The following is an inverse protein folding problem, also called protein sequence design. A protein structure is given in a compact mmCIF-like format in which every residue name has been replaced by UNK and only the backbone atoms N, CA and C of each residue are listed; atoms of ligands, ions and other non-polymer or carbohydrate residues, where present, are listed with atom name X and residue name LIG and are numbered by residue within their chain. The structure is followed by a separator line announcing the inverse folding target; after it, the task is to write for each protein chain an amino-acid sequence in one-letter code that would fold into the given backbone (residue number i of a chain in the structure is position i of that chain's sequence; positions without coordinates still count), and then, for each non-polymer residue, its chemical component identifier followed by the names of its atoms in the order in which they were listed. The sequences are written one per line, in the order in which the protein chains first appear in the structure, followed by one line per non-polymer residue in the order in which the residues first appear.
data_IF_894119893948
#
_entry.id   IF_894119893948
#
_cell.length_a   1.000
_cell.length_b   1.000
_cell.length_c   1.000
_cell.angle_alpha   90.00
_cell.angle_beta   90.00
_cell.angle_gamma   90.00
#
_symmetry.space_group_name_H-M   'P 1'
#
loop_
_entity.id
_entity.type
_entity.pdbx_description
1 polymer ?
#
# COMPACT_ATOMS: atom_id res chain seq x y z
N UNK A 1 -7.40 -4.84 -4.27
CA UNK A 1 -6.83 -3.82 -3.75
C UNK A 1 -6.33 -4.48 -2.15
N UNK A 2 -5.57 -3.76 -1.87
CA UNK A 2 -5.27 -3.75 0.12
C UNK A 2 -6.36 -2.70 0.03
N UNK A 3 -6.61 -2.69 1.26
CA UNK A 3 -7.83 -1.68 2.23
C UNK A 3 -7.21 -0.26 1.92
N UNK A 4 -5.51 -0.32 2.04
CA UNK A 4 -5.27 0.74 2.12
C UNK A 4 -5.07 1.35 0.57
N UNK A 5 -4.46 0.87 -0.44
CA UNK A 5 -5.00 0.84 -1.70
C UNK A 5 -6.38 1.54 -2.08
N UNK A 6 -7.34 0.32 -1.76
CA UNK A 6 -8.53 1.10 -1.79
C UNK A 6 -9.05 2.20 -1.25
N UNK A 7 -9.03 2.76 -0.11
CA UNK A 7 -9.05 3.96 0.42
C UNK A 7 -8.45 4.98 -0.01
N UNK A 8 -7.22 5.00 -0.49
CA UNK A 8 -6.99 5.83 -1.12
C UNK A 8 -7.11 5.98 -2.44
N UNK A 9 -7.87 4.99 -3.69
CA UNK A 9 -8.01 5.38 -4.73
C UNK A 9 -9.91 5.63 -4.54
N UNK A 10 -10.53 5.55 -3.87
CA UNK A 10 -11.45 6.14 -3.11
C UNK A 10 -11.92 7.56 -3.01
N UNK A 11 -10.66 8.10 -2.67
CA UNK A 11 -10.43 9.80 -2.38
C UNK A 11 -9.67 10.71 -3.39
N UNK A 12 -8.35 9.84 -3.97
CA UNK A 12 -7.71 10.34 -4.66
C UNK A 12 -7.35 9.94 -6.04
N UNK A 13 -8.20 8.82 -6.17
CA UNK A 13 -8.01 7.87 -7.58
C UNK A 13 -7.00 7.38 -7.65
N UNK A 14 -6.40 7.50 -8.92
CA UNK A 14 -4.66 7.47 -9.50
C UNK A 14 -3.77 8.70 -9.21
N UNK A 15 -4.01 8.91 -8.19
CA UNK A 15 -3.22 10.63 -7.83
C UNK A 15 -2.17 10.06 -7.66
N UNK A 16 -0.62 10.60 -7.76
CA UNK A 16 0.71 10.40 -7.10
C UNK A 16 0.29 10.80 -5.81
N UNK A 17 1.19 9.83 -4.67
CA UNK A 17 1.12 10.65 -3.46
C UNK A 17 2.69 10.77 -3.14
N UNK A 18 2.72 12.19 -2.71
CA UNK A 18 3.85 12.49 -2.02
C UNK A 18 5.07 12.29 -1.70
N UNK A 19 5.96 13.06 -2.52
CA UNK A 19 7.23 12.26 -2.97
C UNK A 19 7.78 12.55 -1.24
N UNK A 20 8.65 10.90 -0.18
CA UNK A 20 9.24 10.90 1.08
C UNK A 20 9.60 11.95 1.57
N UNK A 21 10.63 12.54 0.54
CA UNK A 21 11.73 13.98 0.72
C UNK A 21 10.75 14.99 1.70
N UNK A 22 9.05 15.11 0.73
CA UNK A 22 8.20 15.94 1.85
C UNK A 22 7.86 16.12 3.19
N UNK A 23 8.15 15.21 4.21
CA UNK A 23 8.49 14.54 5.49
C UNK A 23 9.50 15.46 5.90
N UNK A 24 10.17 15.59 5.44
CA UNK A 24 11.77 16.35 5.85
C UNK A 24 11.40 17.79 5.67
N UNK A 25 10.44 18.47 5.10
CA UNK A 25 10.03 19.54 5.54
C UNK A 25 9.13 20.23 5.96
N UNK A 26 8.33 19.09 6.86
CA UNK A 26 7.43 19.07 7.53
C UNK A 26 7.36 20.04 8.86
N UNK A 27 6.92 20.49 9.29
CA UNK A 27 6.58 21.09 10.74
C UNK A 27 5.85 20.26 11.92
N UNK A 28 5.65 19.70 11.44
CA UNK A 28 4.32 18.52 12.36
C UNK A 28 3.70 16.99 11.34
N UNK A 29 4.49 16.29 12.13
CA UNK A 29 4.66 14.60 11.62
C UNK A 29 3.40 14.02 12.83
N UNK A 30 2.42 13.11 11.87
CA UNK A 30 1.66 12.10 12.50
C UNK A 30 2.06 10.78 11.68
N UNK A 31 2.85 10.09 12.37
CA UNK A 31 3.19 8.75 12.29
C UNK A 31 1.91 8.07 12.91
N UNK A 32 1.33 7.72 12.13
CA UNK A 32 -0.14 6.58 12.15
C UNK A 32 0.02 5.26 12.02
N UNK A 33 -0.38 4.77 13.16
CA UNK A 33 0.24 3.05 12.77
C UNK A 33 0.95 2.58 12.12
N UNK A 34 2.35 3.29 12.04
CA UNK A 34 3.56 3.21 11.67
C UNK A 34 4.80 2.39 12.40
N UNK A 35 5.33 1.55 12.07
CA UNK A 35 6.65 1.30 13.27
C UNK A 35 8.07 1.84 12.10
N UNK A 36 7.90 2.88 11.97
CA UNK A 36 9.25 3.50 11.08
C UNK A 36 10.45 2.72 11.12
N UNK A 37 10.98 2.74 12.62
CA UNK A 37 12.33 2.02 12.79
C UNK A 37 12.22 0.57 12.47
N UNK A 38 11.18 -0.44 12.43
CA UNK A 38 11.11 -1.80 11.98
C UNK A 38 10.85 -1.96 10.42
N UNK A 39 10.32 -1.23 10.30
CA UNK A 39 9.42 -1.61 8.87
C UNK A 39 9.30 -0.29 7.89
N UNK A 40 10.39 0.78 8.63
CA UNK A 40 10.23 1.89 7.12
C UNK A 40 11.45 2.32 7.33
N UNK A 41 12.55 2.02 7.43
CA UNK A 41 13.74 2.59 7.75
C UNK A 41 14.02 3.85 6.97
N UNK A 42 13.93 3.48 5.89
CA UNK A 42 14.10 4.58 4.41
C UNK A 42 13.46 6.07 5.02
N UNK A 43 12.79 5.75 5.32
CA UNK A 43 12.00 7.30 6.23
C UNK A 43 13.11 7.94 7.36
N UNK A 44 13.68 7.24 7.78
CA UNK A 44 14.26 8.02 9.27
C UNK A 44 14.83 9.32 8.72
N UNK A 45 16.03 8.77 7.43
CA UNK A 45 17.01 10.31 7.45
C UNK A 45 15.71 11.69 7.35
N UNK A 46 14.80 11.37 6.81
CA UNK A 46 13.58 12.85 6.59
C UNK A 46 13.02 12.93 8.19
N UNK A 47 12.51 11.81 8.72
CA UNK A 47 12.51 12.67 9.99
C UNK A 47 12.93 13.27 11.31
N UNK A 48 14.37 12.43 10.79
CA UNK A 48 15.46 13.59 11.29
C UNK A 48 15.98 14.32 11.30
N UNK A 49 15.69 15.01 9.88
CA UNK A 49 15.97 16.01 9.06
C UNK A 49 14.31 17.21 9.39
N UNK A 50 13.71 16.94 8.99
CA UNK A 50 11.94 17.61 9.95
C UNK A 50 12.43 17.77 11.76
N UNK A 51 12.75 17.23 12.22
CA UNK A 51 13.10 17.17 13.41
C UNK A 51 14.25 18.35 13.66
N UNK A 52 15.41 18.24 13.45
CA UNK A 52 16.38 19.32 13.43
C UNK A 52 16.00 20.82 12.76
N UNK A 53 14.95 20.88 11.92
CA UNK A 53 13.86 22.20 11.46
C UNK A 53 13.37 22.51 12.55
N UNK A 54 12.83 21.68 13.69
CA UNK A 54 11.93 22.23 14.66
C UNK A 54 10.63 21.59 14.52
N UNK A 55 10.58 20.52 13.52
CA UNK A 55 9.32 19.95 13.44
C UNK A 55 8.99 19.13 14.71
N UNK A 56 7.78 19.03 15.19
CA UNK A 56 7.11 17.84 16.11
C UNK A 56 6.92 16.46 15.46
N UNK A 57 7.18 15.71 16.12
CA UNK A 57 7.01 14.24 15.39
C UNK A 57 5.68 13.30 16.55
N UNK A 58 4.07 12.95 16.49
CA UNK A 58 4.08 12.37 17.23
C UNK A 58 3.27 10.92 16.21
N UNK A 59 3.34 9.82 17.61
CA UNK A 59 2.64 8.67 16.68
C UNK A 59 1.55 8.14 17.69
N UNK A 60 0.25 7.52 16.64
CA UNK A 60 -0.93 7.48 17.13
C UNK A 60 -0.74 5.73 16.71
N UNK A 61 -0.85 5.34 17.69
CA UNK A 61 -1.27 3.30 17.56
C UNK A 61 -1.62 3.42 18.56
N UNK A 62 -1.89 1.39 18.79
CA UNK A 62 -2.58 0.94 19.75
C UNK A 62 -1.36 0.49 20.77
N UNK A 63 -0.56 0.26 20.63
CA UNK A 63 0.27 0.31 21.64
C UNK A 63 1.72 1.16 21.43
N UNK A 64 2.49 1.14 22.49
CA UNK A 64 3.78 1.94 22.55
C UNK A 64 4.85 0.79 21.69
N UNK A 65 5.04 0.86 20.43
CA UNK A 65 5.68 0.70 19.08
C UNK A 65 7.68 1.43 19.44
N UNK A 66 8.55 0.81 18.98
CA UNK A 66 9.69 1.01 18.98
C UNK A 66 9.89 2.74 18.82
N UNK A 67 9.32 2.82 17.48
CA UNK A 67 8.84 4.27 17.08
C UNK A 67 8.25 5.64 17.98
N UNK A 68 7.91 4.94 19.52
CA UNK A 68 7.41 5.69 20.78
C UNK A 68 8.68 6.43 20.85
N UNK A 69 9.90 6.08 21.26
CA UNK A 69 11.30 6.43 21.28
C UNK A 69 11.98 7.58 20.57
N UNK A 70 10.86 8.16 19.28
CA UNK A 70 11.54 9.26 18.52
C UNK A 70 10.46 10.07 18.59
N UNK A 71 9.10 9.77 19.04
CA UNK A 71 8.30 10.53 18.82
C UNK A 71 8.18 11.69 20.01
N UNK A 72 7.38 12.91 19.61
CA UNK A 72 7.53 13.91 21.24
C UNK A 72 6.05 13.41 22.07
N UNK A 73 5.35 12.91 21.54
CA UNK A 73 3.85 12.52 21.61
C UNK A 73 3.67 11.48 21.39
N UNK A 74 3.10 10.27 22.21
CA UNK A 74 2.46 8.71 21.89
C UNK A 74 1.10 9.48 22.34
N UNK A 75 -0.33 8.69 21.31
CA UNK A 75 -1.43 9.27 21.28
C UNK A 75 -1.78 7.37 21.03
N UNK A 76 -2.31 6.70 22.50
CA UNK A 76 -2.75 5.19 22.15
C UNK A 76 -4.45 5.33 21.57
N UNK A 77 -4.85 4.97 20.78
CA UNK A 77 -6.19 4.32 20.61
C UNK A 77 -6.71 2.63 20.38
N UNK A 78 -7.60 3.14 20.55
CA UNK A 78 -8.43 1.80 21.06
C UNK A 78 -8.15 0.93 19.46
N UNK A 79 -7.46 -0.36 19.44
CA UNK A 79 -7.81 -0.71 18.33
C UNK A 79 -9.10 -0.85 17.27
N UNK A 80 -8.55 -0.33 15.83
CA UNK A 80 -9.58 -0.38 14.58
C UNK A 80 -10.54 0.91 15.00
N UNK A 81 -10.00 1.96 15.78
CA UNK A 81 -10.95 3.38 15.89
C UNK A 81 -10.63 4.09 15.48
N UNK A 82 -9.49 3.83 14.84
CA UNK A 82 -8.76 5.64 13.70
C UNK A 82 -9.42 6.01 12.94
N UNK A 83 -10.52 5.76 12.30
CA UNK A 83 -11.41 6.44 11.61
C UNK A 83 -12.33 7.43 12.46
N UNK A 84 -12.91 6.64 13.86
CA UNK A 84 -13.52 7.53 14.38
C UNK A 84 -12.70 8.76 15.00
N UNK A 85 -11.21 8.83 15.00
CA UNK A 85 -10.36 9.55 15.71
C UNK A 85 -10.63 10.84 14.42
N UNK A 86 -9.86 10.14 13.28
CA UNK A 86 -9.71 10.85 12.50
C UNK A 86 -11.33 11.99 12.15
N UNK A 87 -12.31 11.37 11.72
CA UNK A 87 -13.78 12.15 12.23
C UNK A 87 -13.80 13.29 13.59
N UNK A 88 -13.54 12.71 14.73
CA UNK A 88 -13.10 13.43 15.79
C UNK A 88 -12.25 14.73 15.38
N UNK A 89 -11.37 14.62 14.95
CA UNK A 89 -10.61 15.77 14.57
C UNK A 89 -10.92 16.52 13.16
N UNK A 90 -11.85 15.91 12.42
CA UNK A 90 -12.18 16.76 11.27
C UNK A 90 -13.17 17.55 11.87
N UNK A 91 -14.27 17.22 13.04
CA UNK A 91 -15.10 17.48 13.91
C UNK A 91 -14.67 18.80 14.11
N UNK A 92 -13.82 18.66 14.91
CA UNK A 92 -12.88 20.18 15.79
C UNK A 92 -12.63 21.51 14.99
N UNK A 93 -11.75 20.48 13.58
CA UNK A 93 -11.56 21.62 11.95
C UNK A 93 -12.50 22.32 11.70
N UNK A 94 -13.78 21.95 11.75
CA UNK A 94 -15.25 22.55 11.34
C UNK A 94 -15.77 23.07 12.17
N UNK A 95 -16.02 22.78 13.72
CA UNK A 95 -16.76 23.64 14.88
C UNK A 95 -15.66 25.15 15.35
N UNK A 96 -14.07 24.97 15.03
CA UNK A 96 -13.62 26.07 15.11
C UNK A 96 -13.64 27.30 13.97
N UNK A 97 -13.60 26.43 12.86
CA UNK A 97 -13.48 27.22 11.31
C UNK A 97 -11.90 27.28 11.22
N UNK A 98 -11.27 25.94 11.52
CA UNK A 98 -9.91 25.92 11.17
C UNK A 98 -9.72 25.30 9.62
N UNK A 99 -10.82 25.55 8.41
CA UNK A 99 -10.67 25.11 7.16
C UNK A 99 -10.34 25.83 6.85
N UNK A 100 -9.45 25.13 5.45
CA UNK A 100 -9.12 25.86 4.27
C UNK A 100 -10.04 26.23 3.36
N UNK A 101 -10.62 27.05 3.78
CA UNK A 101 -12.07 27.14 2.41
C UNK A 101 -11.57 27.61 0.98
N UNK A 102 -11.04 28.34 0.85
CA UNK A 102 -10.43 28.79 -0.71
C UNK A 102 -9.65 27.27 -0.89
N UNK A 103 -8.64 26.52 -0.62
CA UNK A 103 -8.29 24.81 -1.15
C UNK A 103 -9.52 23.85 -1.17
N UNK A 104 -10.87 24.20 -0.36
CA UNK A 104 -11.67 23.43 -0.62
C UNK A 104 -12.77 23.81 -1.90
N UNK A 105 -12.94 24.69 -1.70
CA UNK A 105 -13.84 25.22 -2.96
C UNK A 105 -12.80 25.09 -4.50
N UNK A 106 -11.63 25.09 -4.69
CA UNK A 106 -10.92 24.77 -5.95
C UNK A 106 -10.91 23.21 -6.13
N UNK A 107 -10.66 22.69 -5.02
CA UNK A 107 -9.72 21.06 -5.26
C UNK A 107 -10.59 20.31 -4.80
N UNK A 108 -11.47 20.57 -3.71
CA UNK A 108 -12.36 19.07 -3.09
C UNK A 108 -13.63 19.08 -3.31
N UNK A 109 -14.44 18.29 -3.54
CA UNK A 109 -15.86 17.32 -3.84
C UNK A 109 -16.46 17.17 -2.68
N UNK A 110 -18.01 17.39 -2.59
CA UNK A 110 -18.90 16.73 -1.12
C UNK A 110 -18.36 16.93 0.35
N UNK A 111 -17.39 17.71 0.35
CA UNK A 111 -17.27 18.03 1.94
C UNK A 111 -18.79 18.89 2.56
N UNK A 112 -19.93 19.60 1.66
CA UNK A 112 -20.62 19.71 2.72
C UNK A 112 -21.20 18.49 2.96
N UNK A 113 -21.64 17.93 2.20
CA UNK A 113 -22.39 16.37 2.71
C UNK A 113 -21.52 15.92 3.77
N UNK A 114 -20.12 15.59 3.50
CA UNK A 114 -19.56 15.60 5.10
C UNK A 114 -20.30 15.76 6.24
N UNK A 115 -20.13 17.54 6.32
CA UNK A 115 -20.15 18.15 7.04
C UNK A 115 -21.76 18.33 7.65
N UNK A 116 -22.54 18.12 7.27
CA UNK A 116 -23.94 17.93 7.67
C UNK A 116 -24.33 16.63 8.03
N UNK A 117 -23.35 15.21 7.41
CA UNK A 117 -24.58 14.09 7.45
C UNK A 117 -23.63 13.38 8.02
N UNK A 118 -22.20 13.17 8.54
CA UNK A 118 -21.47 12.40 8.90
C UNK A 118 -20.80 13.14 10.40
N UNK A 119 -19.93 14.68 10.01
CA UNK A 119 -19.32 14.84 11.24
C UNK A 119 -20.08 14.96 13.00
N UNK A 120 -21.46 15.83 12.70
CA UNK A 120 -22.17 16.21 13.94
C UNK A 120 -22.48 14.88 15.18
N UNK A 121 -22.34 13.46 14.41
CA UNK A 121 -22.29 12.49 14.67
C UNK A 121 -20.99 12.08 15.35
N UNK A 122 -19.82 13.09 15.92
CA UNK A 122 -18.40 12.41 15.89
C UNK A 122 -18.29 14.09 16.81
N UNK A 123 -19.03 14.27 18.24
CA UNK A 123 -18.62 15.20 19.46
C UNK A 123 -17.14 14.58 19.88
N UNK A 124 -16.24 15.41 20.53
CA UNK A 124 -15.33 15.11 21.14
C UNK A 124 -15.31 14.07 22.27
N UNK A 125 -16.93 13.88 23.04
CA UNK A 125 -16.69 13.06 24.32
C UNK A 125 -17.38 12.02 23.65
N UNK A 126 -17.83 12.16 22.17
CA UNK A 126 -18.25 10.57 21.67
C UNK A 126 -17.07 9.98 21.22
N UNK A 127 -16.25 10.85 20.85
CA UNK A 127 -15.32 10.10 19.86
C UNK A 127 -14.11 9.53 21.00
N UNK A 128 -14.12 10.53 22.14
CA UNK A 128 -13.24 9.73 23.15
C UNK A 128 -13.48 8.52 23.77
N UNK A 129 -14.89 8.23 23.96
CA UNK A 129 -15.98 7.02 24.45
C UNK A 129 -15.40 5.74 23.35
N UNK A 130 -15.16 6.04 22.10
CA UNK A 130 -15.33 5.17 21.07
C UNK A 130 -13.42 4.75 20.92
N UNK A 131 -12.91 5.99 20.83
CA UNK A 131 -11.15 5.77 20.59
C UNK A 131 -10.15 5.38 22.23
N UNK A 132 -10.65 5.71 23.01
CA UNK A 132 -10.28 5.79 24.47
C UNK A 132 -9.15 7.24 24.46
N UNK A 133 -9.23 7.85 23.63
CA UNK A 133 -7.96 9.05 23.65
C UNK A 133 -9.07 10.42 24.10
N UNK A 134 -8.03 10.75 25.24
CA UNK A 134 -9.18 11.68 26.33
C UNK A 134 -9.14 13.05 24.92
N UNK A 135 -10.74 13.66 25.39
CA UNK A 135 -10.96 14.92 24.89
C UNK A 135 -10.21 16.04 25.00
N UNK A 136 -9.05 16.25 26.35
CA UNK A 136 -8.38 17.16 25.87
C UNK A 136 -7.23 16.92 24.70
N UNK A 137 -6.68 15.37 24.98
CA UNK A 137 -5.44 15.35 24.38
C UNK A 137 -5.71 15.67 22.75
N UNK A 138 -7.46 14.91 22.49
CA UNK A 138 -7.96 15.66 21.01
C UNK A 138 -8.03 16.90 20.42
N UNK A 139 -8.51 17.59 20.99
CA UNK A 139 -8.58 18.91 21.09
C UNK A 139 -7.00 19.31 20.89
N UNK A 140 -6.20 18.52 21.46
CA UNK A 140 -4.39 19.83 21.43
C UNK A 140 -4.43 19.24 19.43
N UNK A 141 -4.36 17.70 19.93
CA UNK A 141 -3.78 17.23 18.15
C UNK A 141 -4.63 18.08 16.95
N UNK A 142 -5.95 18.17 17.25
CA UNK A 142 -6.85 19.12 16.21
C UNK A 142 -6.35 20.63 16.29
N UNK A 143 -5.71 21.29 17.28
CA UNK A 143 -5.12 22.71 17.27
C UNK A 143 -3.58 22.63 16.61
N UNK A 144 -3.19 21.91 16.92
CA UNK A 144 -1.70 21.21 16.86
C UNK A 144 -1.35 21.30 14.91
N UNK A 145 -2.50 20.14 14.66
CA UNK A 145 -2.81 19.99 13.24
C UNK A 145 -3.39 21.07 12.28
N UNK A 146 -4.26 21.79 12.95
CA UNK A 146 -4.64 23.09 12.03
C UNK A 146 -3.31 23.98 12.23
N UNK A 147 -2.84 24.26 12.92
CA UNK A 147 -1.89 25.90 13.37
C UNK A 147 -0.27 25.38 12.42
N UNK A 148 -0.17 23.95 12.29
CA UNK A 148 0.86 23.79 11.26
C UNK A 148 1.15 24.13 10.12
N UNK A 149 1.95 24.81 9.79
CA UNK A 149 2.16 25.59 8.40
C UNK A 149 2.30 23.86 7.18
N UNK A 150 2.85 23.36 7.46
CA UNK A 150 2.87 21.57 6.72
C UNK A 150 2.56 21.02 7.13
N UNK A 151 1.42 20.53 8.23
CA UNK A 151 1.13 18.96 8.70
C UNK A 151 1.33 17.77 7.89
N UNK A 152 1.59 16.58 7.97
CA UNK A 152 1.77 15.59 7.54
C UNK A 152 2.08 14.29 8.04
N UNK A 153 1.19 13.31 7.05
CA UNK A 153 0.88 12.36 7.75
C UNK A 153 1.62 11.12 6.98
N UNK A 154 1.93 10.15 7.67
CA UNK A 154 2.70 8.98 7.51
C UNK A 154 1.97 7.74 7.74
N UNK A 155 1.34 7.16 6.53
CA UNK A 155 0.43 5.84 7.47
C UNK A 155 0.69 4.50 6.91
N UNK A 156 1.21 3.98 7.97
CA UNK A 156 0.95 2.81 8.35
C UNK A 156 0.15 1.17 7.70
N UNK A 157 0.57 -0.16 7.86
CA UNK A 157 -0.07 -0.88 7.80
C UNK A 157 -1.25 -1.20 9.07
N UNK A 158 -1.15 -1.05 10.04
CA UNK A 158 -1.93 -1.72 11.30
C UNK A 158 -3.22 -1.99 11.61
N UNK A 159 -3.90 -0.81 10.62
CA UNK A 159 -5.22 -0.17 10.79
C UNK A 159 -6.31 -0.86 9.70
N UNK A 160 -4.59 -1.60 8.29
CA UNK A 160 -5.51 -2.50 7.27
C UNK A 160 -5.78 -3.99 7.63
N UNK A 161 -5.91 -3.83 9.16
CA UNK A 161 -5.67 -5.68 9.79
C UNK A 161 -7.20 -5.43 10.48
N UNK A 162 -7.92 -4.82 10.56
CA UNK A 162 -9.27 -4.71 10.82
C UNK A 162 -10.36 -4.83 9.49
N UNK A 163 -11.82 -4.98 9.78
CA UNK A 163 -12.80 -5.34 8.74
C UNK A 163 -13.18 -4.05 8.22
N UNK A 164 -13.22 -3.10 9.03
CA UNK A 164 -13.06 -1.55 8.66
C UNK A 164 -11.76 -0.96 8.14
N UNK A 165 -10.77 -1.28 7.78
CA UNK A 165 -9.87 -0.85 7.36
C UNK A 165 -9.78 -0.13 6.12
N UNK A 166 -10.41 -0.56 4.91
CA UNK A 166 -10.61 0.46 3.99
C UNK A 166 -11.33 2.04 4.55
N UNK A 167 -12.43 1.92 5.05
CA UNK A 167 -12.79 3.19 5.39
C UNK A 167 -11.93 3.96 6.51
N UNK A 168 -11.58 3.47 7.18
CA UNK A 168 -10.50 4.00 8.05
C UNK A 168 -9.56 4.85 6.84
N UNK A 169 -8.33 4.34 6.20
CA UNK A 169 -7.87 4.90 5.29
C UNK A 169 -8.54 5.62 4.53
N UNK A 170 -9.58 5.72 3.76
CA UNK A 170 -10.30 6.51 3.28
C UNK A 170 -10.89 7.87 4.38
N UNK A 171 -11.20 7.89 5.51
CA UNK A 171 -11.67 9.02 6.30
C UNK A 171 -10.23 9.92 6.28
N UNK A 172 -9.14 8.89 6.96
CA UNK A 172 -7.68 10.04 7.08
C UNK A 172 -7.48 10.19 5.88
N UNK A 173 -6.91 9.59 4.78
CA UNK A 173 -7.14 10.42 3.92
C UNK A 173 -7.60 12.11 3.28
N UNK A 174 -8.70 11.50 3.73
CA UNK A 174 -9.91 12.71 4.04
C UNK A 174 -9.10 14.33 4.46
N UNK A 175 -8.41 13.86 5.84
CA UNK A 175 -8.19 14.85 6.31
C UNK A 175 -7.28 16.11 6.09
N UNK A 176 -6.30 16.07 5.18
CA UNK A 176 -5.26 16.90 4.68
C UNK A 176 -5.81 18.26 4.15
N UNK A 177 -7.16 17.42 3.60
CA UNK A 177 -8.24 18.38 2.13
C UNK A 177 -8.35 19.47 3.53
N UNK A 178 -9.01 18.82 4.34
CA UNK A 178 -10.01 19.93 5.33
C UNK A 178 -8.65 21.33 5.73
N UNK A 179 -7.17 21.24 5.57
CA UNK A 179 -6.68 22.22 6.28
C UNK A 179 -6.33 22.38 4.73
N UNK A 180 -5.88 22.42 3.82
CA UNK A 180 -5.24 22.37 2.42
C UNK A 180 -3.34 21.80 2.77
N UNK A 181 -3.55 20.95 3.09
CA UNK A 181 -2.21 20.62 3.28
C UNK A 181 -1.37 19.70 2.06
N UNK A 182 -2.36 19.29 1.32
CA UNK A 182 -1.90 18.63 0.01
C UNK A 182 -1.27 19.85 -0.91
N UNK A 183 -1.48 21.33 -0.83
CA UNK A 183 -0.74 22.17 -1.31
C UNK A 183 0.42 22.69 -0.59
N UNK A 184 0.69 22.45 0.58
CA UNK A 184 1.90 23.14 0.83
C UNK A 184 2.93 22.21 1.08
N UNK A 185 4.22 22.79 0.57
CA UNK A 185 5.12 21.78 0.56
C UNK A 185 5.80 21.51 2.04
N UNK A 186 6.53 19.85 2.24
CA UNK A 186 6.20 19.63 3.14
C UNK A 186 4.45 19.21 3.51
N UNK A 187 3.61 19.66 3.43
CA UNK A 187 2.49 18.90 3.93
C UNK A 187 1.53 17.92 3.08
N UNK A 188 0.62 16.82 3.46
CA UNK A 188 -0.07 16.10 3.11
C UNK A 188 -0.14 14.58 4.05
N UNK A 189 -0.38 13.37 2.98
CA UNK A 189 -0.27 12.36 3.86
C UNK A 189 0.45 11.40 2.73
N UNK A 190 1.09 10.55 3.05
CA UNK A 190 1.85 9.47 2.18
C UNK A 190 1.29 7.93 3.32
N UNK A 191 0.42 7.48 2.15
CA UNK A 191 -0.01 6.20 2.40
C UNK A 191 0.86 5.02 1.77
N UNK A 192 0.92 4.76 0.88
CA UNK A 192 1.69 4.25 -0.31
C UNK A 192 2.47 4.53 -1.62
N UNK A 193 2.93 4.73 -1.99
CA UNK A 193 3.44 5.13 -3.44
C UNK A 193 3.31 3.68 -4.22
N UNK A 194 2.64 3.87 -5.37
CA UNK A 194 2.30 2.91 -6.16
C UNK A 194 2.98 3.32 -7.70
N UNK A 195 4.23 2.48 -8.25
CA UNK A 195 4.75 3.01 -9.68
C UNK A 195 4.42 1.90 -10.43
N UNK A 196 3.16 1.31 -10.30
CA UNK A 196 2.63 0.30 -11.07
C UNK A 196 2.62 0.27 -12.68
N UNK A 197 2.68 1.35 -13.35
CA UNK A 197 2.65 1.27 -14.07
C UNK A 197 3.85 2.28 -14.96
N UNK A 198 4.71 2.22 -14.40
CA UNK A 198 5.86 2.66 -15.12
C UNK A 198 6.89 1.81 -15.75
N UNK A 199 6.42 0.21 -15.78
CA UNK A 199 6.90 -0.49 -16.97
C UNK A 199 5.45 -1.33 -17.65
N UNK A 200 5.91 -1.63 -18.54
CA UNK A 200 4.45 -2.58 -19.48
C UNK A 200 4.53 -3.74 -19.50
N UNK A 201 4.25 -3.68 -17.66
CA UNK A 201 3.55 -5.41 -17.44
C UNK A 201 2.87 -5.80 -17.70
N UNK A 202 1.90 -5.55 -18.62
CA UNK A 202 1.04 -6.71 -19.46
C UNK A 202 1.85 -7.37 -20.46
N UNK A 203 3.24 -6.96 -20.64
CA UNK A 203 4.16 -7.18 -21.89
C UNK A 203 4.61 -9.18 -21.06
N UNK A 204 4.46 -8.85 -19.49
CA UNK A 204 4.76 -10.25 -19.15
C UNK A 204 3.46 -10.78 -18.66
N UNK A 205 2.63 -10.28 -18.51
CA UNK A 205 1.64 -10.70 -17.26
C UNK A 205 0.84 -11.78 -18.64
N UNK A 206 0.23 -11.05 -20.06
CA UNK A 206 -0.21 -11.75 -20.91
C UNK A 206 -1.42 -12.21 -20.54
N UNK A 207 -2.25 -11.38 -20.38
CA UNK A 207 -3.35 -11.49 -20.17
C UNK A 207 -4.27 -11.91 -21.50
N UNK A 208 -3.75 -11.70 -22.35
CA UNK A 208 -3.89 -11.91 -23.93
C UNK A 208 -4.53 -13.33 -24.30
N UNK A 209 -3.50 -14.33 -23.18
CA UNK A 209 -3.15 -15.41 -23.45
C UNK A 209 -4.56 -16.13 -22.42
N UNK A 210 -5.44 -15.59 -22.13
CA UNK A 210 -6.39 -16.38 -21.51
C UNK A 210 -7.36 -16.34 -22.64
N UNK A 211 -8.05 -17.59 -22.49
CA UNK A 211 -8.82 -18.06 -23.20
C UNK A 211 -10.26 -17.53 -23.40
N UNK A 212 -10.42 -17.69 -21.45
CA UNK A 212 -11.48 -17.69 -20.89
C UNK A 212 -11.21 -17.07 -19.45
N UNK A 213 -12.07 -16.44 -18.86
CA UNK A 213 -11.64 -15.71 -17.56
C UNK A 213 -11.54 -16.86 -16.77
N UNK A 214 -10.78 -16.92 -15.83
CA UNK A 214 -10.38 -17.66 -14.88
C UNK A 214 -10.77 -17.39 -13.61
N UNK A 215 -11.10 -18.78 -12.60
CA UNK A 215 -11.85 -18.15 -11.19
C UNK A 215 -10.61 -17.71 -10.64
N UNK A 216 -10.75 -16.56 -9.78
CA UNK A 216 -10.02 -16.17 -8.70
C UNK A 216 -10.35 -16.38 -7.38
N UNK A 217 -9.45 -17.15 -6.57
CA UNK A 217 -9.68 -16.90 -5.15
C UNK A 217 -8.82 -15.90 -4.61
N UNK A 218 -9.22 -15.32 -3.49
CA UNK A 218 -9.12 -13.87 -2.57
C UNK A 218 -7.75 -14.97 -1.47
N UNK A 219 -6.75 -14.93 -1.78
CA UNK A 219 -5.62 -15.74 -0.72
C UNK A 219 -6.49 -15.36 0.85
N UNK A 220 -6.68 -14.49 1.07
CA UNK A 220 -7.35 -14.01 2.81
C UNK A 220 -8.37 -15.41 2.31
N UNK A 221 -9.09 -15.98 1.86
CA UNK A 221 -10.12 -16.64 2.04
C UNK A 221 -9.09 -18.31 1.30
N UNK A 222 -7.95 -18.28 1.34
CA UNK A 222 -7.05 -19.22 1.06
C UNK A 222 -7.56 -20.70 1.85
N UNK A 223 -7.53 -20.74 3.44
CA UNK A 223 -7.93 -21.26 3.85
C UNK A 223 -9.28 -22.18 3.65
N UNK A 224 -10.30 -21.35 3.60
CA UNK A 224 -11.85 -21.88 3.25
C UNK A 224 -11.74 -22.60 1.74
N UNK A 225 -10.73 -21.86 0.92
CA UNK A 225 -10.54 -22.37 -0.54
C UNK A 225 -10.08 -24.03 -0.48
N UNK A 226 -9.09 -24.33 0.42
CA UNK A 226 -8.28 -25.35 0.42
C UNK A 226 -9.23 -26.24 1.32
N UNK A 227 -10.30 -25.99 1.72
CA UNK A 227 -10.82 -27.10 3.00
C UNK A 227 -12.94 -27.20 2.43
N UNK A 228 -13.35 -25.59 2.32
CA UNK A 228 -15.04 -26.04 1.67
C UNK A 228 -15.09 -25.84 0.49
N UNK A 229 -14.18 -24.81 -0.62
CA UNK A 229 -14.83 -24.81 -1.75
C UNK A 229 -14.66 -25.93 -2.75
N UNK A 230 -15.73 -26.32 -3.59
CA UNK A 230 -16.60 -27.33 -3.86
C UNK A 230 -16.94 -27.19 -5.10
N UNK A 231 -17.06 -26.40 -5.89
CA UNK A 231 -17.84 -26.19 -7.07
C UNK A 231 -16.67 -24.76 -8.21
N UNK A 232 -15.90 -25.88 -8.70
CA UNK A 232 -15.33 -27.20 -8.65
C UNK A 232 -14.24 -26.90 -7.38
N UNK A 233 -13.90 -28.23 -6.65
CA UNK A 233 -12.60 -28.16 -5.44
C UNK A 233 -11.10 -27.69 -5.69
N UNK A 234 -10.40 -27.24 -5.73
CA UNK A 234 -9.27 -26.84 -5.73
C UNK A 234 -8.25 -27.85 -5.99
N UNK A 235 -7.51 -28.66 -6.81
CA UNK A 235 -7.05 -29.91 -6.60
C UNK A 235 -5.48 -29.90 -7.07
N UNK A 236 -4.97 -29.05 -7.43
CA UNK A 236 -3.63 -28.31 -7.56
C UNK A 236 -3.61 -27.08 -7.33
N UNK A 237 -2.40 -27.01 -6.18
CA UNK A 237 -1.94 -25.36 -5.70
C UNK A 237 -0.08 -25.32 -6.14
N UNK A 238 0.30 -24.31 -6.98
CA UNK A 238 1.57 -24.10 -7.09
C UNK A 238 1.92 -22.67 -6.50
N UNK A 239 2.70 -22.96 -5.56
CA UNK A 239 2.93 -21.90 -4.82
C UNK A 239 4.35 -21.37 -4.34
N UNK A 240 4.46 -19.93 -5.14
CA UNK A 240 5.68 -19.44 -5.68
C UNK A 240 6.21 -18.07 -4.97
N UNK A 241 7.13 -17.64 -4.16
CA UNK A 241 7.25 -16.14 -3.76
C UNK A 241 6.44 -15.92 -2.60
N UNK A 242 5.97 -17.20 -2.20
CA UNK A 242 5.11 -16.93 -0.69
C UNK A 242 4.92 -18.02 0.49
N UNK A 243 4.50 -17.80 1.55
CA UNK A 243 4.57 -19.00 2.69
C UNK A 243 3.42 -18.86 3.51
N UNK A 244 2.47 -19.64 2.35
CA UNK A 244 0.83 -19.46 3.23
C UNK A 244 0.29 -20.12 4.19
N UNK A 245 1.23 -21.27 4.49
CA UNK A 245 1.29 -21.56 5.55
C UNK A 245 1.42 -21.06 6.85
N UNK A 246 1.90 -19.70 6.72
CA UNK A 246 2.51 -18.66 7.78
C UNK A 246 1.63 -17.38 7.69
N UNK A 247 1.37 -16.86 6.56
CA UNK A 247 1.32 -15.42 6.48
C UNK A 247 -0.47 -15.22 5.89
N UNK A 248 -1.15 -16.24 5.18
CA UNK A 248 -2.34 -16.27 4.63
C UNK A 248 -3.10 -16.42 6.32
N UNK A 249 -4.40 -15.64 6.82
CA UNK A 249 -5.17 -15.57 7.62
C UNK A 249 -5.67 -17.10 7.69
N UNK A 250 -6.29 -17.76 8.77
CA UNK A 250 -6.61 -18.89 9.11
C UNK A 250 -6.12 -19.91 8.82
N UNK A 251 -4.64 -20.01 9.54
CA UNK A 251 -3.73 -20.81 9.31
C UNK A 251 -4.18 -22.53 9.80
N UNK A 252 -5.33 -22.54 10.79
CA UNK A 252 -5.94 -24.07 10.86
C UNK A 252 -6.41 -24.45 9.65
N UNK A 253 -7.13 -23.61 8.97
CA UNK A 253 -7.99 -24.42 7.64
C UNK A 253 -7.34 -24.18 6.37
N UNK A 254 -5.87 -23.85 5.96
CA UNK A 254 -4.72 -23.55 5.60
C UNK A 254 -3.97 -25.01 6.01
N UNK A 255 -3.41 -25.35 6.82
CA UNK A 255 -2.65 -26.43 7.56
C UNK A 255 -3.86 -27.57 7.05
N UNK A 256 -4.93 -27.17 7.57
CA UNK A 256 -6.29 -28.71 6.60
C UNK A 256 -5.93 -29.08 5.33
N UNK A 257 -6.13 -27.58 4.93
CA UNK A 257 -6.29 -27.89 3.05
C UNK A 257 -5.13 -28.93 2.68
N UNK A 258 -3.86 -28.14 2.71
CA UNK A 258 -2.60 -28.45 2.75
C UNK A 258 -1.94 -30.01 2.79
N UNK A 259 -2.87 -30.72 3.76
CA UNK A 259 -2.87 -32.10 4.44
C UNK A 259 -3.72 -32.88 3.23
N UNK A 260 -4.54 -32.46 2.26
CA UNK A 260 -5.34 -33.20 1.96
C UNK A 260 -4.75 -33.88 1.42
N UNK A 261 -5.14 -35.26 0.97
CA UNK A 261 -4.48 -36.45 0.28
C UNK A 261 -4.90 -36.46 -1.26
N UNK A 262 -5.48 -35.52 -1.65
CA UNK A 262 -6.37 -35.17 -2.72
C UNK A 262 -5.93 -33.61 -3.69
N UNK A 263 -5.18 -32.95 -2.99
CA UNK A 263 -4.50 -31.86 -3.53
C UNK A 263 -3.04 -31.68 -3.53
N UNK A 264 -2.36 -31.76 -5.35
CA UNK A 264 -1.42 -31.91 -5.42
C UNK A 264 -1.14 -30.71 -5.18
N UNK A 265 0.24 -30.45 -4.69
CA UNK A 265 1.35 -29.11 -4.26
C UNK A 265 2.44 -29.01 -4.46
N UNK A 266 2.76 -27.85 -5.22
CA UNK A 266 3.97 -27.77 -5.89
C UNK A 266 4.74 -26.40 -5.00
N UNK A 267 6.06 -26.53 -4.38
CA UNK A 267 6.55 -25.37 -3.56
C UNK A 267 7.57 -24.91 -4.65
N UNK A 268 8.05 -23.73 -4.99
CA UNK A 268 9.11 -23.06 -5.96
C UNK A 268 9.85 -22.13 -5.10
N UNK A 269 10.76 -22.31 -3.77
CA UNK A 269 11.28 -21.72 -3.01
C UNK A 269 12.43 -22.08 -2.59
N UNK A 270 13.29 -21.55 -1.88
CA UNK A 270 14.87 -21.35 -1.71
C UNK A 270 15.27 -22.01 -0.51
N UNK A 271 14.08 -22.58 0.80
CA UNK A 271 14.22 -23.34 1.87
C UNK A 271 13.28 -23.89 1.90
N UNK A 272 13.27 -24.77 3.17
CA UNK A 272 12.18 -25.49 3.41
C UNK A 272 11.27 -24.83 4.52
N UNK A 273 10.28 -24.29 3.96
CA UNK A 273 9.52 -23.31 4.80
C UNK A 273 8.17 -24.04 5.37
N UNK A 274 6.97 -23.68 6.38
CA UNK A 274 6.39 -24.20 6.59
C UNK A 274 5.29 -24.75 5.92
N UNK A 275 5.11 -24.49 4.36
CA UNK A 275 4.76 -24.60 3.26
C UNK A 275 4.95 -25.43 2.40
N UNK A 276 6.45 -25.36 2.02
CA UNK A 276 7.09 -26.65 1.31
C UNK A 276 7.40 -28.23 2.19
N UNK A 277 7.25 -27.95 3.40
CA UNK A 277 6.71 -29.08 4.12
C UNK A 277 5.65 -29.73 3.78
N UNK A 278 4.48 -29.41 3.05
CA UNK A 278 3.46 -29.96 2.57
C UNK A 278 3.02 -30.25 1.09
N UNK A 279 4.20 -30.06 0.55
CA UNK A 279 4.55 -30.17 -0.85
C UNK A 279 5.17 -31.50 -1.54
N UNK A 280 3.77 -32.03 -2.67
CA UNK A 280 4.56 -33.24 -3.34
C UNK A 280 5.77 -32.87 -4.21
N UNK A 281 6.02 -31.93 -4.35
CA UNK A 281 7.28 -31.55 -5.25
C UNK A 281 7.62 -30.03 -4.56
N UNK A 282 9.08 -30.02 -4.33
CA UNK A 282 9.48 -28.65 -4.15
C UNK A 282 10.44 -28.58 -5.43
N UNK A 283 10.65 -27.75 -6.05
CA UNK A 283 11.36 -26.81 -6.87
C UNK A 283 12.56 -25.83 -6.34
N UNK A 284 13.77 -25.82 -6.50
CA UNK A 284 14.59 -25.29 -5.76
C UNK A 284 14.52 -23.67 -6.96
N UNK A 285 14.77 -22.55 -5.92
CA UNK A 285 14.20 -21.14 -6.72
C UNK A 285 15.80 -20.08 -6.80
N UNK A 286 15.77 -19.92 -7.80
CA UNK A 286 16.88 -18.55 -7.10
C UNK A 286 16.75 -17.62 -6.01
N UNK A 287 17.72 -16.89 -5.48
CA UNK A 287 17.86 -15.58 -5.14
C UNK A 287 17.56 -14.52 -6.25
N UNK A 288 17.71 -13.46 -5.76
CA UNK A 288 17.70 -11.99 -6.10
C UNK A 288 19.27 -11.97 -6.64
N UNK A 289 20.06 -12.59 -6.41
CA UNK A 289 21.46 -12.38 -6.69
C UNK A 289 22.00 -13.25 -8.17
N UNK A 290 20.81 -14.32 -8.34
CA UNK A 290 21.23 -15.21 -9.37
C UNK A 290 20.55 -15.36 -10.30
N UNK A 291 19.85 -14.02 -10.99
CA UNK A 291 19.20 -13.72 -11.61
C UNK A 291 18.61 -12.72 -12.37
N UNK A 292 18.44 -11.68 -13.57
CA UNK A 292 18.69 -10.63 -13.74
C UNK A 292 16.89 -9.76 -13.35
N UNK A 293 16.49 -8.93 -13.43
CA UNK A 293 15.23 -8.76 -12.66
C UNK A 293 15.34 -7.23 -13.01
N UNK A 294 14.15 -6.74 -13.31
CA UNK A 294 13.51 -4.73 -13.05
C UNK A 294 12.89 -4.67 -11.50
N UNK A 295 13.25 -4.07 -10.49
CA UNK A 295 12.71 -3.36 -9.49
C UNK A 295 12.34 -2.28 -9.79
N UNK A 296 10.57 -1.96 -9.23
CA UNK A 296 10.04 -0.70 -8.96
C UNK A 296 10.03 -0.61 -7.32
N UNK A 297 10.25 0.36 -6.43
CA UNK A 297 10.18 0.57 -5.70
C UNK A 297 9.06 0.35 -4.55
N UNK A 298 8.49 0.06 -3.48
CA UNK A 298 7.77 0.63 -2.27
C UNK A 298 8.40 1.55 -1.59
N UNK A 299 7.19 2.61 -1.73
CA UNK A 299 7.86 3.92 -0.74
C UNK A 299 8.63 4.71 -1.26
N UNK A 300 9.02 4.73 -2.50
CA UNK A 300 10.06 5.85 -2.97
C UNK A 300 9.90 5.68 -4.67
N UNK A 301 9.96 6.57 -5.53
CA UNK A 301 10.25 6.87 -6.51
C UNK A 301 11.27 6.14 -6.97
N UNK A 302 11.90 5.22 -6.98
CA UNK A 302 12.95 4.56 -7.22
C UNK A 302 12.92 3.54 -8.04
N UNK A 303 13.62 3.26 -9.29
CA UNK A 303 13.55 1.91 -10.36
C UNK A 303 14.94 1.59 -10.05
N UNK A 304 14.96 0.58 -10.55
CA UNK A 304 16.67 -0.07 -10.91
C UNK A 304 16.46 -1.61 -11.81
N UNK A 305 17.66 -1.35 -12.64
CA UNK A 305 17.58 -3.23 -13.39
C UNK A 305 18.65 -3.49 -12.81
N UNK A 306 18.42 -4.46 -12.39
CA UNK A 306 19.40 -5.73 -12.02
C UNK A 306 19.79 -6.99 -12.67
N UNK A 307 21.16 -7.04 -12.83
CA UNK A 307 21.94 -8.26 -13.39
C UNK A 307 21.93 -9.56 -13.03
N UNK A 308 22.19 -10.55 -12.58
CA UNK A 308 22.59 -12.11 -11.83
C UNK A 308 23.96 -11.31 -11.80
N UNK A 309 24.43 -11.12 -9.92
CA UNK A 309 25.60 -11.00 -9.89
C UNK A 309 26.42 -12.50 -9.98
N UNK A 310 25.99 -13.53 -9.35
CA UNK A 310 26.40 -14.91 -9.24
C UNK A 310 25.70 -16.02 -10.51
N UNK A 311 26.25 -17.16 -10.78
CA UNK A 311 25.01 -17.99 -11.26
C UNK A 311 24.21 -18.82 -10.07
N UNK A 312 23.06 -19.67 -10.82
CA UNK A 312 22.38 -20.18 -9.81
C UNK A 312 23.09 -21.49 -9.25
N UNK A 313 22.47 -21.58 -8.28
CA UNK A 313 23.44 -22.48 -7.51
C UNK A 313 22.42 -23.91 -7.23
N UNK A 314 23.91 -24.90 -7.61
CA UNK A 314 22.68 -26.11 -7.30
C UNK A 314 22.08 -26.47 -8.96
N UNK A 315 21.37 -26.80 -9.06
CA UNK A 315 19.61 -27.42 -9.69
C UNK A 315 19.02 -25.90 -9.84
N UNK A 316 19.14 -24.77 -9.14
CA UNK A 316 17.99 -23.51 -9.03
C UNK A 316 17.77 -23.36 -10.15
N UNK A 317 16.51 -22.67 -10.34
CA UNK A 317 15.64 -21.71 -11.45
C UNK A 317 14.96 -21.02 -10.97
N UNK A 318 15.12 -19.86 -11.60
CA UNK A 318 14.48 -18.84 -11.53
C UNK A 318 12.64 -19.01 -12.00
N UNK A 319 11.92 -18.41 -11.44
CA UNK A 319 10.13 -18.36 -12.03
C UNK A 319 10.58 -18.23 -13.80
N UNK A 320 10.91 -17.60 -13.96
CA UNK A 320 10.63 -17.67 -15.53
C UNK A 320 11.11 -18.86 -16.26
N UNK A 321 12.46 -19.35 -15.53
CA UNK A 321 13.28 -20.75 -16.46
C UNK A 321 11.88 -21.48 -15.85
N UNK A 322 11.71 -21.59 -14.85
CA UNK A 322 10.41 -22.54 -14.73
C UNK A 322 9.15 -22.64 -15.54
N UNK A 323 8.63 -21.40 -15.48
CA UNK A 323 7.58 -21.27 -16.70
C UNK A 323 7.87 -21.37 -17.86
N UNK A 324 9.03 -21.16 -18.61
CA UNK A 324 9.52 -21.44 -20.21
C UNK A 324 9.33 -23.79 -20.36
N UNK A 325 9.90 -24.26 -18.81
CA UNK A 325 10.03 -25.64 -18.75
C UNK A 325 8.37 -26.01 -18.81
N UNK A 326 7.58 -25.34 -18.19
CA UNK A 326 6.04 -25.75 -17.81
C UNK A 326 5.55 -25.82 -19.15
N UNK A 327 5.55 -24.39 -19.56
CA UNK A 327 4.94 -24.11 -21.08
C UNK A 327 5.16 -25.01 -22.06
N UNK A 328 7.39 -25.56 -21.86
CA UNK A 328 6.91 -26.68 -23.17
C UNK A 328 6.64 -28.21 -22.58
N UNK A 329 6.56 -28.32 -21.30
CA UNK A 329 5.65 -29.50 -21.25
C UNK A 329 4.35 -29.73 -21.70
N UNK A 330 3.83 -28.66 -21.30
CA UNK A 330 2.62 -28.42 -21.44
C UNK A 330 1.79 -28.14 -23.34
N UNK A 331 3.08 -28.25 -24.18
CA UNK A 331 2.96 -28.52 -25.42
C UNK A 331 2.73 -26.43 -25.70
N UNK A 332 3.12 -25.98 -24.99
CA UNK A 332 2.88 -24.32 -25.79
C UNK A 332 4.11 -23.94 -26.56
N UNK A 333 3.67 -23.35 -27.69
CA UNK A 333 5.26 -23.40 -28.87
C UNK A 333 5.25 -21.26 -29.57
N UNK A 334 4.34 -21.23 -28.46
CA UNK A 334 4.35 -19.48 -28.58
C UNK A 334 5.97 -18.89 -28.22
N UNK A 335 6.31 -18.24 -29.19
CA UNK A 335 7.79 -17.77 -29.10
C UNK A 335 7.81 -16.70 -27.66
N UNK A 336 7.23 -16.36 -27.17
CA UNK A 336 7.12 -15.57 -25.87
C UNK A 336 7.75 -16.61 -24.66
N UNK A 337 7.26 -17.78 -24.88
CA UNK A 337 7.79 -18.57 -23.72
C UNK A 337 9.18 -19.13 -23.93
N UNK A 338 10.19 -18.96 -25.01
CA UNK A 338 11.21 -18.79 -25.50
C UNK A 338 12.38 -17.63 -25.60
N UNK A 339 11.59 -16.76 -24.96
CA UNK A 339 12.55 -15.48 -24.88
C UNK A 339 13.11 -15.38 -23.68
N UNK A 340 14.19 -14.81 -23.83
CA UNK A 340 15.11 -14.71 -22.41
C UNK A 340 14.49 -13.51 -21.04
N UNK A 341 14.63 -13.54 -19.83
CA UNK A 341 14.72 -12.74 -18.76
C UNK A 341 14.79 -10.62 -19.00
N UNK A 342 16.20 -11.15 -20.24
CA UNK A 342 16.71 -9.91 -20.52
C UNK A 342 15.91 -8.94 -21.63
N UNK A 343 15.08 -10.46 -22.64
CA UNK A 343 14.59 -9.61 -23.99
C UNK A 343 12.92 -9.17 -23.05
N UNK A 344 12.39 -9.83 -21.82
CA UNK A 344 11.55 -9.06 -21.00
C UNK A 344 11.33 -7.95 -20.31
N UNK A 345 12.62 -8.19 -20.15
CA UNK A 345 13.23 -6.76 -19.19
C UNK A 345 13.37 -5.18 -20.20
N UNK A 346 13.68 -5.94 -21.37
CA UNK A 346 13.59 -4.45 -22.59
C UNK A 346 12.45 -4.33 -22.99
N UNK A 347 11.84 -5.40 -23.17
CA UNK A 347 10.48 -4.79 -23.44
C UNK A 347 9.98 -4.26 -22.60
N UNK A 348 10.00 -4.44 -21.25
CA UNK A 348 8.96 -3.92 -20.20
C UNK A 348 9.49 -2.35 -20.50
N UNK A 349 10.39 -1.80 -20.53
CA UNK A 349 11.29 -0.81 -20.88
C UNK A 349 10.87 0.06 -22.48
N UNK A 350 11.01 -0.72 -23.21
CA UNK A 350 11.10 -0.42 -24.91
C UNK A 350 9.79 -0.54 -25.29
N UNK A 351 8.96 0.46 -25.60
CA UNK A 351 9.10 2.07 -26.19
C UNK A 351 9.20 2.17 -24.10
N UNK A 352 9.79 3.50 -24.15
CA UNK A 352 9.28 3.59 -22.57
C UNK A 352 8.15 4.64 -22.16
N UNK A 353 7.58 4.34 -21.17
CA UNK A 353 5.83 4.72 -21.05
C UNK A 353 6.83 5.89 -20.38
N UNK A 354 5.19 6.90 -20.23
CA UNK A 354 5.52 8.35 -19.97
C UNK A 354 6.11 8.75 -18.81
N UNK A 355 6.50 7.63 -17.87
CA UNK A 355 7.06 8.12 -16.03
C UNK A 355 8.49 7.80 -16.80
N UNK A 356 8.63 7.40 -17.82
CA UNK A 356 10.39 6.73 -18.16
C UNK A 356 10.75 8.03 -19.33
N UNK A 357 10.26 9.32 -19.77
CA UNK A 357 10.58 10.05 -20.53
C UNK A 357 11.67 11.25 -19.68
N UNK A 358 11.82 11.36 -18.83
CA UNK A 358 12.98 12.38 -18.24
C UNK A 358 13.87 11.67 -17.01
N UNK A 359 13.85 9.96 -17.75
CA UNK A 359 15.09 8.98 -16.80
C UNK A 359 15.91 8.90 -17.63
N UNK A 360 16.65 9.01 -16.99
CA UNK A 360 18.27 8.52 -17.40
C UNK A 360 18.22 6.64 -17.48
N UNK A 361 17.89 6.58 -19.19
CA UNK A 361 17.47 5.38 -19.31
C UNK A 361 18.78 4.63 -19.67
N UNK A 362 20.00 5.21 -19.93
CA UNK A 362 21.36 4.75 -20.29
C UNK A 362 22.00 4.17 -18.33
N UNK A 363 21.46 5.47 -17.56
CA UNK A 363 22.11 4.82 -16.14
C UNK A 363 21.25 3.71 -15.85
N UNK A 364 19.77 3.27 -16.22
CA UNK A 364 18.75 2.16 -16.12
C UNK A 364 19.32 0.82 -16.49
N UNK A 365 19.61 1.26 -17.79
CA UNK A 365 20.33 -0.01 -18.88
C UNK A 365 21.28 -0.84 -18.23
N UNK A 366 22.72 0.29 -17.45
CA UNK A 366 23.80 -0.14 -17.07
C UNK A 366 23.51 -0.70 -15.75
N UNK A 367 22.26 -0.48 -15.02
CA UNK A 367 22.02 -1.09 -13.83
C UNK A 367 21.91 -0.51 -12.68
N UNK A 368 22.00 1.00 -12.77
CA UNK A 368 22.21 2.44 -11.84
C UNK A 368 20.85 2.29 -11.22
N UNK A 369 20.56 2.54 -9.97
CA UNK A 369 19.15 3.06 -9.56
C UNK A 369 18.78 4.67 -10.31
N UNK A 370 17.66 4.49 -10.31
CA UNK A 370 17.15 5.61 -10.90
C UNK A 370 15.75 6.93 -10.35
N UNK A 371 15.74 7.55 -9.84
CA UNK A 371 14.50 8.23 -9.61
C UNK A 371 13.87 8.67 -10.96
N UNK A 372 12.29 8.36 -10.51
CA UNK A 372 11.29 9.22 -11.57
C UNK A 372 11.00 10.38 -11.16
N UNK A 373 10.93 11.18 -12.26
CA UNK A 373 10.31 12.84 -12.02
C UNK A 373 9.48 12.53 -11.83
N UNK A 374 8.90 13.90 -11.08
CA UNK A 374 7.59 14.48 -10.82
C UNK A 374 7.03 15.42 -11.17
N UNK A 375 6.13 15.46 -11.76
CA UNK A 375 5.53 16.86 -12.42
C UNK A 375 5.52 17.94 -11.40
N UNK A 376 5.36 19.45 -11.20
CA UNK A 376 6.19 20.20 -10.39
C UNK A 376 4.45 20.20 -9.14
N UNK A 377 3.26 20.05 -10.40
CA UNK A 377 2.29 20.20 -9.23
C UNK A 377 1.54 18.86 -9.34
N UNK A 378 2.00 17.63 -9.06
CA UNK A 378 1.79 16.41 -8.89
C UNK A 378 0.95 16.35 -7.70
N UNK A 379 0.70 17.06 -6.46
CA UNK A 379 0.60 17.19 -5.14
C UNK A 379 -1.05 17.17 -5.29
N UNK A 380 -1.16 18.63 -6.12
CA UNK A 380 -2.66 18.79 -6.91
C UNK A 380 -3.17 18.53 -8.17
N UNK A 381 -2.58 17.67 -8.96
CA UNK A 381 -2.93 17.40 -10.20
C UNK A 381 -3.52 16.20 -9.77
N UNK A 382 -5.01 15.95 -9.12
CA UNK A 382 -5.59 14.96 -9.06
C UNK A 382 -6.38 14.44 -10.42
N UNK A 383 -5.93 12.64 -10.23
CA UNK A 383 -6.01 11.72 -11.48
C UNK A 383 -7.79 11.17 -10.48
N UNK A 384 -9.00 11.67 -10.43
CA UNK A 384 -9.93 11.27 -10.17
C UNK A 384 -10.97 11.56 -11.02
N UNK A 385 -11.91 10.92 -11.05
CA UNK A 385 -12.88 11.10 -12.10
C UNK A 385 -13.32 12.36 -11.98
N UNK A 386 -13.68 13.36 -10.95
CA UNK A 386 -13.89 14.25 -10.68
C UNK A 386 -12.67 15.79 -11.46
N UNK A 387 -11.51 15.03 -11.33
CA UNK A 387 -10.14 15.95 -11.37
C UNK A 387 -10.24 17.19 -9.60
N UNK A 388 -10.71 16.30 -9.19
CA UNK A 388 -11.08 16.83 -7.48
C UNK A 388 -10.62 15.56 -6.55
N UNK A 389 -10.68 16.45 -5.25
CA UNK A 389 -10.56 15.62 -3.85
C UNK A 389 -11.78 14.90 -3.95
N UNK A 390 -11.70 13.57 -3.46
CA UNK A 390 -13.80 13.15 -3.63
C UNK A 390 -13.58 12.77 -2.28
N UNK A 391 -14.40 13.54 -1.39
CA UNK A 391 -14.51 13.48 0.16
C UNK A 391 -15.95 12.58 0.08
N UNK A 392 -16.73 12.96 -1.03
CA UNK A 392 -17.97 12.34 -1.79
C UNK A 392 -17.98 11.69 -2.98
N UNK A 393 -18.16 10.11 -3.02
CA UNK A 393 -17.89 9.28 -4.00
C UNK A 393 -19.05 8.48 -4.43
N UNK A 394 -19.81 8.88 -5.53
CA UNK A 394 -21.34 8.65 -5.32
C UNK A 394 -21.43 6.69 -6.52
N UNK A 395 -19.81 6.18 -6.96
CA UNK A 395 -19.35 5.23 -7.29
C UNK A 395 -18.94 3.92 -5.78
N UNK A 396 -18.87 4.68 -5.38
CA UNK A 396 -18.73 3.66 -3.67
C UNK A 396 -20.24 3.46 -3.17
N UNK A 397 -20.11 2.31 -2.40
CA UNK A 397 -21.41 1.29 -1.70
C UNK A 397 -22.08 2.44 -1.13
N UNK A 398 -20.58 3.27 -0.27
CA UNK A 398 -20.67 4.16 1.11
C UNK A 398 -20.25 5.22 0.50
N UNK A 399 -20.89 6.14 0.13
CA UNK A 399 -20.30 7.62 -0.69
C UNK A 399 -20.07 8.37 -0.46
N UNK A 400 -19.91 8.45 1.62
CA UNK A 400 -19.12 9.28 2.41
C UNK A 400 -18.47 8.83 3.53
N UNK A 401 -16.81 9.24 4.07
CA UNK A 401 -16.63 8.21 4.57
C UNK A 401 -17.40 8.58 6.60
N UNK A 402 -17.37 7.35 6.81
CA UNK A 402 -17.82 6.97 8.26
C UNK A 402 -17.20 6.00 8.96
N UNK A 403 -17.31 5.90 10.35
CA UNK A 403 -16.83 5.02 11.09
C UNK A 403 -17.65 3.74 11.21
N UNK A 404 -17.18 2.55 10.75
CA UNK A 404 -17.95 0.79 11.00
C UNK A 404 -16.97 0.43 12.33
N UNK A 405 -17.89 -0.52 13.60
CA UNK A 405 -17.07 -1.08 14.48
C UNK A 405 -16.18 -1.90 14.18
N UNK A 406 -14.64 -1.94 14.26
CA UNK A 406 -14.05 -3.32 14.23
C UNK A 406 -14.68 -4.49 14.08
N UNK A 407 -14.34 -5.36 13.44
CA UNK A 407 -14.28 -6.98 13.43
C UNK A 407 -13.28 -7.31 13.14
N UNK A 408 -12.75 -8.80 13.24
CA UNK A 408 -11.37 -9.72 12.98
C UNK A 408 -10.32 -9.63 13.62
#
# INVERSE_FOLDING_TARGET
SSSKGYGWEAVMGETLAPHPDEVGKSDFILLWSANVLATNIHLMPYVREAKKRGATVWLIDTYENPTAQIADQVVLVRPGSDGALALGIMHILVREGWIDQEFMDRYVQGFEQLRTEVLPDYPPAKVSQITGVEVRLLEEMAVRYAKAHAPFIVLGSGLCRYGNGAMTVRTITCLPAVVGAWAKSGGGLLASISTGKVFHTERVTREDFLKEPTRVVNMNQLGYALTELSNPPIKSLYVYHSNPAVVAPDQTMILKGLRREDLFTVVHERFMTDTARYADIILPATSSLEHSDIYRSYGHYGIQRVTAVIPPVGESKSNWAVFQLLAQAMGFNDHFFKQSTEDLIQQMIDPPTPWLNEVDLTKLKAGRPVELSLPENYKTTFLTPSGKIELYNPQDPEPLPHYFEPYG
#
